data_IF_025322768156
#
_entry.id   IF_025322768156
#
_cell.length_a   1.000
_cell.length_b   1.000
_cell.length_c   1.000
_cell.angle_alpha   90.00
_cell.angle_beta   90.00
_cell.angle_gamma   90.00
#
_symmetry.space_group_name_H-M   'P 1'
#
loop_
_entity.id
_entity.type
_entity.pdbx_description
1 polymer ?
#
# COMPACT_ATOMS: atom_id res chain seq x y z
N UNK A 1 9.99 11.47 12.58
CA UNK A 1 8.39 10.48 13.53
C UNK A 1 8.81 9.22 12.61
N UNK A 2 8.84 9.55 11.12
CA UNK A 2 9.19 8.20 9.90
C UNK A 2 9.93 6.96 10.65
N UNK A 3 10.87 7.22 11.58
CA UNK A 3 11.70 5.88 11.84
C UNK A 3 11.09 4.94 12.74
N UNK A 4 9.93 5.91 14.00
CA UNK A 4 9.25 4.76 14.96
C UNK A 4 7.79 4.64 14.18
N UNK A 5 7.49 4.95 12.69
CA UNK A 5 5.89 4.42 11.84
C UNK A 5 6.39 3.50 11.65
N UNK A 6 7.98 3.12 10.46
CA UNK A 6 9.00 2.19 9.65
C UNK A 6 8.87 1.05 11.04
N UNK A 7 9.63 1.28 12.38
CA UNK A 7 10.01 0.25 13.57
C UNK A 7 8.25 -0.57 13.55
N UNK A 8 7.31 0.08 13.66
CA UNK A 8 5.95 -0.55 13.63
C UNK A 8 5.52 -1.50 12.36
N UNK A 9 5.94 -0.77 10.69
CA UNK A 9 5.69 -2.19 10.20
C UNK A 9 6.40 -3.05 10.21
N UNK A 10 8.09 -2.86 10.53
CA UNK A 10 8.94 -4.12 11.03
C UNK A 10 8.94 -4.73 12.36
N UNK A 11 8.19 -4.50 13.33
CA UNK A 11 7.40 -5.01 14.13
C UNK A 11 6.53 -6.17 14.03
N UNK A 12 5.56 -5.98 13.13
CA UNK A 12 5.02 -6.74 12.45
C UNK A 12 5.06 -7.96 11.80
N UNK A 13 5.32 -9.21 12.71
CA UNK A 13 6.08 -10.60 11.71
C UNK A 13 5.35 -11.27 11.17
N UNK A 14 4.08 -10.95 11.04
CA UNK A 14 2.77 -11.90 10.25
C UNK A 14 2.72 -10.94 8.96
N UNK A 15 3.36 -9.71 8.80
CA UNK A 15 3.14 -8.94 7.93
C UNK A 15 3.89 -9.46 6.25
N UNK A 16 5.06 -10.63 6.45
CA UNK A 16 5.61 -11.24 5.53
C UNK A 16 5.56 -12.51 6.07
N UNK A 17 4.72 -12.85 6.90
CA UNK A 17 4.65 -14.32 7.02
C UNK A 17 3.77 -15.45 5.89
N UNK A 18 4.69 -15.89 5.01
CA UNK A 18 4.53 -17.08 3.98
C UNK A 18 5.22 -16.73 2.46
N UNK A 19 5.75 -15.28 2.47
CA UNK A 19 6.43 -14.52 1.60
C UNK A 19 7.70 -15.27 1.27
N UNK A 20 8.61 -15.05 0.17
CA UNK A 20 9.93 -15.13 -0.06
C UNK A 20 10.30 -14.29 0.65
N UNK A 21 11.75 -14.05 0.72
CA UNK A 21 12.72 -13.10 1.48
C UNK A 21 12.29 -11.58 0.37
N UNK A 22 12.55 -11.96 -0.70
CA UNK A 22 12.57 -10.72 -2.07
C UNK A 22 11.10 -10.10 -2.12
N UNK A 23 9.95 -11.38 -1.74
CA UNK A 23 8.39 -11.03 -1.97
C UNK A 23 8.38 -9.73 -1.02
N UNK A 24 9.04 -10.28 0.61
CA UNK A 24 8.78 -9.47 1.88
C UNK A 24 9.26 -8.22 2.07
N UNK A 25 10.87 -7.95 1.46
CA UNK A 25 11.56 -7.01 1.12
C UNK A 25 10.73 -5.95 0.18
N UNK A 26 10.18 -6.49 -0.90
CA UNK A 26 9.62 -5.64 -2.06
C UNK A 26 7.81 -4.91 -1.11
N UNK A 27 7.60 -5.68 -0.21
CA UNK A 27 6.19 -5.45 0.54
C UNK A 27 6.58 -4.41 1.24
N UNK A 28 7.54 -4.68 2.00
CA UNK A 28 7.95 -3.40 3.07
C UNK A 28 8.28 -2.44 2.33
N UNK A 29 9.66 -2.18 1.57
CA UNK A 29 9.73 -1.41 0.85
C UNK A 29 9.42 -0.45 0.74
N UNK A 30 7.99 -0.74 -0.36
CA UNK A 30 6.61 -0.09 -0.36
C UNK A 30 6.14 0.25 0.60
N UNK A 31 5.06 -0.13 1.50
CA UNK A 31 4.96 0.38 2.68
C UNK A 31 5.77 1.47 3.37
N UNK A 32 6.97 1.45 2.91
CA UNK A 32 7.72 2.65 4.30
C UNK A 32 7.70 3.82 2.96
N UNK A 33 7.74 3.78 1.78
CA UNK A 33 7.53 4.45 0.97
C UNK A 33 6.31 5.39 0.99
N UNK A 34 5.07 4.43 0.99
CA UNK A 34 3.93 5.48 1.19
C UNK A 34 3.68 6.21 2.69
N UNK A 35 4.58 5.49 3.49
CA UNK A 35 4.97 6.46 4.87
C UNK A 35 6.14 7.45 4.78
N UNK A 36 6.65 7.26 3.88
CA UNK A 36 7.87 8.72 3.99
C UNK A 36 6.73 9.75 3.08
N UNK A 37 6.13 9.44 1.10
CA UNK A 37 5.37 10.27 0.68
C UNK A 37 4.51 10.88 1.64
N UNK A 38 3.54 10.54 2.66
CA UNK A 38 2.34 11.08 3.55
C UNK A 38 3.28 11.78 4.37
N UNK A 39 4.70 11.31 5.42
CA UNK A 39 4.82 12.69 6.22
C UNK A 39 5.57 13.71 5.38
N UNK A 40 5.87 13.79 4.46
CA UNK A 40 6.41 15.36 3.04
C UNK A 40 5.21 15.94 2.80
N UNK A 41 4.28 14.77 2.54
CA UNK A 41 2.75 16.01 1.93
C UNK A 41 1.98 16.47 3.64
N UNK A 42 2.11 15.70 4.39
CA UNK A 42 0.96 16.57 5.40
C UNK A 42 1.76 16.74 6.96
N UNK A 43 2.96 16.58 6.93
CA UNK A 43 3.73 16.83 8.13
C UNK A 43 3.76 16.11 9.74
N UNK A 44 2.81 15.37 9.32
CA UNK A 44 2.65 14.35 10.68
C UNK A 44 1.54 13.27 10.11
N UNK A 45 1.94 12.01 10.25
CA UNK A 45 0.84 10.92 10.08
C UNK A 45 0.48 10.22 10.79
N UNK A 46 -1.19 10.02 11.08
CA UNK A 46 -1.97 9.75 12.54
C UNK A 46 -2.06 8.51 12.25
N UNK A 47 -1.92 8.08 13.35
CA UNK A 47 -1.63 6.63 13.28
C UNK A 47 -2.39 5.45 13.13
N UNK A 48 -3.81 5.95 13.01
CA UNK A 48 -5.07 5.37 12.60
C UNK A 48 -4.58 4.70 10.59
N UNK A 49 -3.86 5.66 10.24
CA UNK A 49 -3.23 5.39 9.00
C UNK A 49 -1.88 4.31 8.73
N UNK A 50 -1.29 4.43 9.69
CA UNK A 50 -0.34 3.03 9.65
C UNK A 50 -1.07 1.61 10.01
N UNK A 51 -2.08 1.91 10.94
CA UNK A 51 -3.04 0.81 11.09
C UNK A 51 -3.81 0.44 9.83
N UNK A 52 -3.91 1.38 9.20
CA UNK A 52 -4.54 0.77 7.74
C UNK A 52 -3.92 0.57 6.88
N UNK A 53 -2.71 1.01 6.65
CA UNK A 53 -1.26 0.34 5.86
C UNK A 53 -0.67 -0.24 6.32
N UNK A 54 -0.79 -0.91 7.52
CA UNK A 54 -0.47 -3.00 7.64
C UNK A 54 -1.88 -3.35 7.66
N UNK A 55 -2.98 -3.15 7.41
CA UNK A 55 -4.18 -3.72 7.03
C UNK A 55 -3.94 -4.15 5.48
N UNK A 56 -3.69 -3.36 4.85
CA UNK A 56 -3.02 -3.23 3.35
C UNK A 56 -2.21 -4.45 2.92
N UNK A 57 -1.12 -4.08 3.60
CA UNK A 57 0.54 -5.09 3.17
C UNK A 57 -0.38 -6.64 3.57
N UNK A 58 -1.13 -6.88 5.17
CA UNK A 58 -1.37 -8.05 4.83
C UNK A 58 -2.37 -8.55 4.10
N UNK A 59 -3.44 -8.03 3.63
CA UNK A 59 -3.98 -8.17 2.57
C UNK A 59 -3.24 -8.61 1.44
N UNK A 60 -2.12 -7.69 0.79
CA UNK A 60 -1.56 -8.37 -0.03
C UNK A 60 -0.93 -9.07 -0.04
N UNK A 61 0.07 -9.53 1.01
CA UNK A 61 0.70 -10.84 1.45
C UNK A 61 -0.66 -12.15 1.54
N UNK A 62 -1.20 -12.31 1.84
CA UNK A 62 -2.26 -12.85 1.83
C UNK A 62 -3.27 -13.11 0.64
N UNK A 63 -3.22 -12.23 -0.54
CA UNK A 63 -3.23 -12.94 -1.76
C UNK A 63 -2.61 -13.29 -2.73
N UNK A 64 -0.99 -12.62 -2.37
CA UNK A 64 0.08 -13.21 -2.85
C UNK A 64 0.11 -15.04 -2.76
N UNK A 65 0.11 -14.97 -1.02
CA UNK A 65 0.21 -16.41 -0.84
C UNK A 65 -1.00 -17.34 -1.50
N UNK A 66 -2.22 -16.67 -1.44
CA UNK A 66 -3.30 -17.55 -1.27
C UNK A 66 -3.56 -18.27 -2.85
N UNK A 67 -2.75 -17.22 -3.47
CA UNK A 67 -3.22 -17.26 -5.32
C UNK A 67 -2.31 -17.18 -6.11
N UNK A 68 -0.81 -16.91 -5.58
CA UNK A 68 0.44 -17.57 -6.07
C UNK A 68 0.57 -16.14 -7.23
N UNK A 69 0.12 -15.19 -7.12
CA UNK A 69 0.32 -13.75 -7.65
C UNK A 69 1.93 -13.09 -6.75
N UNK A 70 2.54 -12.30 -7.78
CA UNK A 70 3.98 -11.73 -7.40
C UNK A 70 3.27 -10.37 -6.51
N UNK A 71 4.46 -10.62 -5.02
CA UNK A 71 3.50 -9.11 -4.62
C UNK A 71 3.65 -7.69 -5.55
N UNK A 72 4.93 -7.44 -6.26
CA UNK A 72 4.67 -6.37 -7.28
C UNK A 72 4.02 -6.31 -7.82
N UNK A 73 3.39 -7.54 -8.69
CA UNK A 73 2.24 -7.09 -9.40
C UNK A 73 1.20 -6.95 -8.48
N UNK A 74 1.05 -7.01 -7.60
CA UNK A 74 0.22 -6.63 -6.54
C UNK A 74 0.23 -5.47 -6.02
N UNK A 75 0.92 -4.76 -5.71
CA UNK A 75 1.69 -3.10 -5.91
C UNK A 75 1.29 -2.56 -6.66
N UNK A 76 1.59 -2.76 -7.96
CA UNK A 76 0.96 -1.77 -9.42
C UNK A 76 -0.23 -1.82 -9.30
N UNK A 77 -1.29 -2.94 -9.51
CA UNK A 77 -2.48 -3.08 -9.36
C UNK A 77 -3.35 -1.47 -8.40
N UNK A 78 -2.35 -1.96 -7.45
CA UNK A 78 -2.96 -0.68 -6.45
C UNK A 78 -2.44 0.38 -6.62
N UNK A 79 -1.17 0.60 -7.23
CA UNK A 79 -1.24 2.07 -7.24
C UNK A 79 -1.56 2.53 -8.63
N UNK A 80 -1.95 1.67 -9.56
CA UNK A 80 -2.96 1.92 -10.51
C UNK A 80 -4.12 3.02 -10.05
N UNK A 81 -4.64 2.15 -9.31
CA UNK A 81 -6.24 2.42 -9.07
C UNK A 81 -6.10 4.04 -7.60
N UNK A 82 -4.82 4.00 -7.17
CA UNK A 82 -4.33 5.35 -6.44
C UNK A 82 -4.34 6.38 -7.35
N UNK A 83 -3.41 6.39 -8.01
CA UNK A 83 -3.41 7.09 -9.08
C UNK A 83 -4.20 7.54 -10.33
N UNK A 84 -5.20 7.30 -10.12
CA UNK A 84 -6.76 7.75 -10.82
C UNK A 84 -7.26 8.73 -10.39
N UNK A 85 -7.03 10.30 -10.51
CA UNK A 85 -8.29 11.22 -10.40
C UNK A 85 -9.14 10.34 -11.19
N UNK A 86 -10.53 10.24 -11.23
CA UNK A 86 -11.57 9.56 -12.01
C UNK A 86 -11.66 10.94 -12.97
N UNK A 87 -11.72 10.71 -13.79
CA UNK A 87 -12.17 11.63 -14.89
C UNK A 87 -13.78 11.39 -14.76
N UNK A 88 -14.16 12.51 -14.11
CA UNK A 88 -15.92 12.28 -13.97
C UNK A 88 -16.06 11.94 -15.58
N UNK A 89 -17.14 10.94 -15.65
CA UNK A 89 -17.50 10.66 -17.50
C UNK A 89 -18.80 12.18 -17.72
N UNK A 90 -17.51 12.83 -18.00
CA UNK A 90 -18.14 14.37 -18.46
C UNK A 90 -19.29 14.00 -19.06
N UNK A 91 -20.19 14.43 -18.96
CA UNK A 91 -22.40 13.82 -19.40
C UNK A 91 -22.28 14.41 -20.40
N UNK A 92 -22.27 13.74 -21.37
CA UNK A 92 -22.95 13.87 -23.15
C UNK A 92 -24.35 14.95 -23.03
N UNK A 93 -24.27 16.48 -23.52
CA UNK A 93 -25.36 16.69 -23.64
C UNK A 93 -26.03 16.18 -24.46
N UNK A 94 -26.90 15.63 -24.49
CA UNK A 94 -28.13 14.84 -25.08
C UNK A 94 -28.46 16.43 -26.19
N UNK A 95 -27.85 16.72 -26.96
CA UNK A 95 -29.08 17.53 -27.84
C UNK A 95 -29.81 17.05 -28.86
N UNK A 96 -31.35 17.36 -28.33
CA UNK A 96 -32.32 16.71 -29.34
C UNK A 96 -32.58 17.88 -30.61
#
# INVERSE_FOLDING_TARGET
MLERLTELLLEDEALTDGLSDEEASELVGWLIGVVEDLEDESGEVPQRYIAQLKRLGHEIARIARRYRVPVPELIDLVEQVWEEPSEEPASKPMQA
#
